data_IF_111477325326
#
_entry.id   IF_111477325326
#
_cell.length_a   1.000
_cell.length_b   1.000
_cell.length_c   1.000
_cell.angle_alpha   90.00
_cell.angle_beta   90.00
_cell.angle_gamma   90.00
#
_symmetry.space_group_name_H-M   'P 1'
#
loop_
_entity.id
_entity.type
_entity.pdbx_description
1 polymer ?
#
# COMPACT_ATOMS: atom_id res chain seq x y z
N UNK A 1 -10.53 -4.87 -6.79
CA UNK A 1 -12.21 -5.43 -7.35
C UNK A 1 -13.23 -5.72 -6.36
N UNK A 2 -13.94 -4.34 -6.48
CA UNK A 2 -14.41 -3.33 -5.22
C UNK A 2 -15.78 -2.57 -5.90
N UNK A 3 -15.86 -2.76 -7.50
CA UNK A 3 -16.83 -1.51 -8.47
C UNK A 3 -18.05 -2.82 -8.89
N UNK A 4 -17.80 -4.01 -8.23
CA UNK A 4 -18.82 -5.28 -8.82
C UNK A 4 -19.92 -5.46 -8.30
N UNK A 5 -20.03 -4.69 -6.84
CA UNK A 5 -21.12 -5.42 -5.46
C UNK A 5 -22.50 -4.21 -5.77
N UNK A 6 -21.96 -3.03 -6.37
CA UNK A 6 -23.15 -2.25 -5.95
C UNK A 6 -24.41 -2.26 -7.49
N UNK A 7 -23.84 -3.14 -8.32
CA UNK A 7 -25.22 -3.40 -9.07
C UNK A 7 -25.95 -4.27 -8.88
N UNK A 8 -26.27 -5.06 -7.93
CA UNK A 8 -27.04 -5.91 -7.41
C UNK A 8 -28.31 -5.81 -6.83
N UNK A 9 -28.05 -4.51 -6.23
CA UNK A 9 -28.93 -4.26 -5.04
C UNK A 9 -30.34 -3.27 -5.59
N UNK A 10 -30.45 -2.60 -6.88
CA UNK A 10 -31.17 -1.63 -7.45
C UNK A 10 -32.27 -2.31 -7.96
N UNK A 11 -32.68 -3.63 -8.56
CA UNK A 11 -33.58 -4.22 -9.30
C UNK A 11 -35.16 -4.76 -8.60
N UNK A 12 -34.63 -4.71 -7.24
CA UNK A 12 -35.91 -5.23 -6.88
C UNK A 12 -37.32 -4.12 -6.36
N UNK A 13 -37.37 -3.30 -6.89
CA UNK A 13 -37.89 -2.12 -6.58
C UNK A 13 -39.33 -2.19 -7.52
N UNK A 14 -39.53 -2.89 -8.18
CA UNK A 14 -40.90 -2.52 -9.03
C UNK A 14 -41.76 -3.52 -8.88
N UNK A 15 -43.59 -3.29 -8.66
CA UNK A 15 -44.55 -4.52 -8.91
C UNK A 15 -44.50 -5.24 -8.03
N UNK A 16 -45.79 -5.50 -7.32
CA UNK A 16 -47.41 -4.96 -7.94
C UNK A 16 -48.62 -5.37 -6.50
N UNK A 17 -49.01 -4.44 -6.19
CA UNK A 17 -50.63 -4.51 -5.42
C UNK A 17 -51.49 -5.94 -6.10
N UNK A 18 -51.67 -6.51 -5.54
CA UNK A 18 -52.55 -7.54 -5.15
C UNK A 18 -52.96 -8.32 -3.81
N UNK A 19 -54.37 -8.57 -3.60
CA UNK A 19 -54.78 -8.90 -2.99
C UNK A 19 -54.97 -10.41 -2.67
N UNK A 20 -54.43 -11.23 -2.22
CA UNK A 20 -54.50 -12.69 -1.75
C UNK A 20 -53.92 -13.20 -0.49
N UNK A 21 -53.86 -14.39 0.28
CA UNK A 21 -53.14 -14.90 1.30
C UNK A 21 -51.92 -15.71 1.83
N UNK A 22 -51.44 -14.98 0.12
CA UNK A 22 -49.88 -16.28 -0.11
C UNK A 22 -48.61 -14.63 0.90
N UNK A 23 -49.11 -14.00 1.56
CA UNK A 23 -47.93 -13.13 2.27
C UNK A 23 -47.21 -14.15 3.60
N UNK A 24 -48.61 -14.85 3.70
CA UNK A 24 -47.38 -15.53 5.11
C UNK A 24 -46.23 -16.65 4.99
N UNK A 25 -46.13 -16.86 3.10
CA UNK A 25 -45.35 -18.02 2.76
C UNK A 25 -44.00 -16.82 2.17
N UNK A 26 -44.36 -15.77 1.33
CA UNK A 26 -43.52 -14.80 1.23
C UNK A 26 -42.45 -14.38 2.35
N UNK A 27 -43.46 -13.81 3.47
CA UNK A 27 -42.56 -13.59 4.45
C UNK A 27 -41.45 -14.53 5.54
N UNK A 28 -42.18 -15.86 5.43
CA UNK A 28 -40.93 -16.88 5.94
C UNK A 28 -39.83 -17.09 5.00
N UNK A 29 -40.08 -17.15 3.52
CA UNK A 29 -38.96 -16.97 2.58
C UNK A 29 -38.06 -15.94 2.43
N UNK A 30 -38.47 -14.39 2.53
CA UNK A 30 -37.47 -13.59 2.80
C UNK A 30 -36.86 -14.04 4.22
N UNK A 31 -37.31 -14.23 5.80
CA UNK A 31 -36.69 -14.68 7.15
C UNK A 31 -35.69 -15.62 6.63
N UNK A 32 -36.13 -16.90 5.98
CA UNK A 32 -35.39 -18.31 5.89
C UNK A 32 -33.98 -17.50 4.62
N UNK A 33 -34.25 -16.58 3.51
CA UNK A 33 -33.27 -16.63 2.69
C UNK A 33 -32.13 -15.06 3.73
N UNK A 34 -33.08 -14.29 4.22
CA UNK A 34 -32.09 -13.26 5.38
C UNK A 34 -30.88 -14.40 6.38
N UNK A 35 -31.55 -15.60 6.83
CA UNK A 35 -30.72 -15.99 7.26
C UNK A 35 -29.81 -17.05 6.90
N UNK A 36 -29.78 -17.15 5.78
CA UNK A 36 -29.06 -17.80 5.08
C UNK A 36 -27.92 -17.36 4.82
N UNK A 37 -27.82 -15.70 4.06
CA UNK A 37 -27.48 -14.60 3.62
C UNK A 37 -26.22 -14.13 4.79
N UNK A 38 -27.39 -14.10 5.64
CA UNK A 38 -26.70 -13.87 7.11
C UNK A 38 -25.70 -15.05 7.23
N UNK A 39 -25.89 -16.11 7.29
CA UNK A 39 -24.79 -17.32 7.55
C UNK A 39 -23.63 -17.27 7.12
N UNK A 40 -23.82 -17.23 5.44
CA UNK A 40 -22.75 -17.25 4.24
C UNK A 40 -21.94 -16.05 4.53
N UNK A 41 -22.59 -15.17 4.98
CA UNK A 41 -21.62 -13.53 4.96
C UNK A 41 -21.03 -13.71 5.93
N UNK A 42 -21.44 -14.10 6.94
CA UNK A 42 -20.85 -14.53 8.84
C UNK A 42 -19.67 -15.60 8.49
N UNK A 43 -20.05 -16.69 7.44
CA UNK A 43 -19.17 -17.86 7.24
C UNK A 43 -17.96 -17.20 6.23
N UNK A 44 -18.19 -15.93 5.25
CA UNK A 44 -17.15 -16.35 4.95
C UNK A 44 -15.81 -15.14 5.08
N UNK A 45 -17.23 -14.03 6.16
CA UNK A 45 -15.94 -12.85 6.81
C UNK A 45 -15.08 -13.41 7.67
N UNK A 46 -15.69 -14.87 8.52
CA UNK A 46 -15.16 -15.56 9.65
C UNK A 46 -13.76 -16.15 8.86
N UNK A 47 -14.10 -16.83 7.57
CA UNK A 47 -12.90 -17.56 6.73
C UNK A 47 -12.14 -16.82 6.73
N UNK A 48 -12.27 -14.97 6.01
CA UNK A 48 -11.08 -14.59 5.04
C UNK A 48 -10.43 -13.94 6.12
N UNK A 49 -10.98 -13.79 7.58
CA UNK A 49 -10.48 -13.00 8.81
C UNK A 49 -9.23 -14.14 9.61
N UNK A 50 -9.63 -15.41 9.69
CA UNK A 50 -8.71 -16.53 9.74
C UNK A 50 -7.60 -16.45 8.73
N UNK A 51 -8.13 -16.77 6.99
CA UNK A 51 -7.39 -16.69 6.17
C UNK A 51 -6.03 -15.36 6.43
N UNK A 52 -6.43 -14.12 6.27
CA UNK A 52 -5.81 -13.38 6.73
C UNK A 52 -4.59 -13.25 7.60
N UNK A 53 -5.28 -13.98 8.89
CA UNK A 53 -4.18 -14.14 10.42
C UNK A 53 -3.46 -15.88 9.98
N UNK A 54 -3.98 -16.39 9.07
CA UNK A 54 -3.06 -17.64 9.09
C UNK A 54 -1.81 -17.55 8.01
N UNK A 55 -2.19 -16.86 7.52
CA UNK A 55 -1.67 -16.83 5.73
C UNK A 55 -0.74 -14.95 5.64
N UNK A 56 -1.66 -14.35 5.44
CA UNK A 56 -0.84 -13.00 5.11
C UNK A 56 -0.09 -12.36 6.65
N UNK A 57 -0.64 -12.60 7.68
CA UNK A 57 0.45 -11.76 8.89
C UNK A 57 1.91 -12.91 8.83
N UNK A 58 1.76 -14.01 8.84
CA UNK A 58 3.45 -14.51 8.91
C UNK A 58 4.09 -13.85 7.44
N UNK A 59 3.31 -13.73 6.23
CA UNK A 59 4.35 -13.56 4.66
C UNK A 59 4.67 -11.81 5.08
N UNK A 60 3.85 -11.03 5.39
CA UNK A 60 3.93 -10.10 5.62
C UNK A 60 5.15 -9.72 6.93
N UNK A 61 4.96 -10.34 7.67
CA UNK A 61 6.47 -9.44 8.43
C UNK A 61 7.51 -10.51 7.86
N UNK A 62 7.81 -12.14 7.28
CA UNK A 62 8.86 -12.09 6.79
C UNK A 62 8.91 -11.60 5.73
N UNK A 63 8.15 -10.77 4.77
CA UNK A 63 8.47 -9.63 3.93
C UNK A 63 9.14 -8.63 4.59
N UNK A 64 8.17 -8.15 5.32
CA UNK A 64 9.01 -6.57 6.29
C UNK A 64 10.14 -6.77 7.07
N UNK A 65 10.77 -7.89 6.82
CA UNK A 65 12.19 -8.63 7.54
C UNK A 65 13.28 -8.40 6.62
N UNK A 66 12.24 -8.74 5.47
CA UNK A 66 13.42 -9.11 4.19
C UNK A 66 13.37 -7.49 3.24
N UNK A 67 12.71 -6.94 3.66
CA UNK A 67 12.81 -5.48 2.91
C UNK A 67 13.89 -4.78 4.44
N UNK A 68 13.65 -4.24 5.72
CA UNK A 68 14.30 -4.20 6.27
C UNK A 68 15.90 -4.67 6.31
N UNK A 69 16.28 -5.50 5.88
CA UNK A 69 17.13 -6.42 5.50
C UNK A 69 18.06 -5.70 4.29
N UNK A 70 17.24 -5.60 2.92
CA UNK A 70 17.78 -4.97 1.78
C UNK A 70 17.97 -3.56 1.98
N UNK A 71 17.46 -2.55 2.70
CA UNK A 71 17.23 -1.54 3.05
C UNK A 71 18.60 -1.23 3.44
N UNK A 72 18.53 -1.98 4.46
CA UNK A 72 19.88 -1.45 5.23
C UNK A 72 21.31 -2.00 4.67
N UNK A 73 21.47 -2.29 3.26
CA UNK A 73 22.33 -2.29 2.35
C UNK A 73 22.75 -1.41 1.87
N UNK A 74 21.84 -0.12 1.37
CA UNK A 74 21.94 1.09 0.62
C UNK A 74 22.98 1.85 1.24
N UNK A 75 24.43 2.25 0.39
CA UNK A 75 25.26 3.07 0.78
C UNK A 75 24.49 4.54 1.27
N UNK A 76 25.08 5.08 2.07
CA UNK A 76 25.06 6.50 2.35
C UNK A 76 26.01 7.15 1.53
N UNK A 77 25.30 7.88 0.51
CA UNK A 77 26.14 8.89 -0.08
C UNK A 77 27.07 9.70 0.83
N UNK A 78 28.24 10.31 0.20
CA UNK A 78 29.54 11.14 0.82
C UNK A 78 28.65 12.21 1.27
N UNK A 79 27.61 12.54 0.65
CA UNK A 79 26.75 13.83 0.90
C UNK A 79 25.90 13.46 1.88
N UNK A 80 25.61 12.49 2.58
CA UNK A 80 24.93 12.60 3.72
C UNK A 80 23.80 12.17 3.16
N UNK A 81 23.26 11.90 1.80
CA UNK A 81 21.92 11.89 1.54
C UNK A 81 21.43 10.40 1.23
N UNK A 82 20.43 9.74 2.16
CA UNK A 82 20.22 8.44 1.80
C UNK A 82 19.27 8.27 1.04
N UNK A 83 19.19 8.07 0.03
CA UNK A 83 18.16 7.42 -1.17
C UNK A 83 17.32 5.88 -1.38
N UNK A 84 16.50 5.46 -0.80
CA UNK A 84 15.81 4.08 -0.95
C UNK A 84 14.87 3.84 -1.92
N UNK A 85 15.19 2.83 -2.37
CA UNK A 85 14.27 2.88 -3.80
C UNK A 85 12.91 1.52 -3.36
N UNK A 86 11.89 1.61 -3.84
CA UNK A 86 10.95 0.31 -3.62
C UNK A 86 11.35 -0.83 -3.35
N UNK A 87 10.94 -1.59 -2.65
CA UNK A 87 11.68 -2.74 -2.43
C UNK A 87 11.69 -4.22 -3.63
N UNK A 88 12.30 -4.13 -4.50
CA UNK A 88 12.86 -5.31 -5.48
C UNK A 88 11.97 -6.64 -5.28
N UNK A 89 11.10 -7.13 -4.46
CA UNK A 89 10.19 -7.63 -4.67
C UNK A 89 8.95 -7.62 -5.86
N UNK A 90 9.10 -6.10 -6.19
CA UNK A 90 8.22 -5.54 -7.32
C UNK A 90 8.58 -6.59 -8.34
N UNK A 91 9.88 -6.64 -8.94
CA UNK A 91 10.57 -6.93 -9.94
C UNK A 91 10.15 -8.55 -9.82
N UNK A 92 9.85 -9.35 -9.30
CA UNK A 92 9.88 -11.02 -8.94
C UNK A 92 8.58 -10.88 -9.79
N UNK A 93 7.99 -9.93 -8.93
CA UNK A 93 6.42 -10.10 -9.67
C UNK A 93 6.24 -9.90 -11.16
N UNK A 94 7.12 -8.73 -11.34
CA UNK A 94 7.02 -8.82 -12.92
C UNK A 94 7.64 -9.73 -13.75
N UNK A 95 8.31 -10.40 -12.93
CA UNK A 95 9.06 -11.48 -13.31
C UNK A 95 8.02 -13.12 -13.64
N UNK A 96 7.13 -13.02 -12.45
CA UNK A 96 6.53 -13.99 -12.61
C UNK A 96 5.23 -13.59 -13.29
N UNK A 97 4.37 -12.34 -13.61
CA UNK A 97 3.65 -12.11 -14.33
C UNK A 97 4.14 -12.10 -16.04
N UNK A 98 5.37 -11.48 -16.42
CA UNK A 98 5.99 -12.02 -17.98
C UNK A 98 5.93 -13.44 -18.06
N UNK A 99 6.44 -14.28 -17.12
CA UNK A 99 6.41 -15.67 -17.60
C UNK A 99 5.11 -16.21 -17.74
N UNK A 100 4.16 -16.21 -16.98
CA UNK A 100 2.91 -16.57 -16.94
C UNK A 100 1.88 -15.99 -18.31
N UNK A 101 2.17 -14.78 -18.33
CA UNK A 101 1.82 -14.02 -19.97
C UNK A 101 2.23 -14.77 -20.88
N UNK A 102 3.50 -14.85 -20.76
CA UNK A 102 4.27 -15.48 -22.27
C UNK A 102 3.66 -17.25 -22.46
N UNK A 103 3.71 -17.83 -20.98
CA UNK A 103 2.88 -18.97 -20.85
C UNK A 103 1.25 -19.26 -21.72
N UNK A 104 0.80 -18.60 -21.26
CA UNK A 104 -0.73 -18.28 -21.88
C UNK A 104 -0.71 -17.58 -23.46
N UNK A 105 -0.22 -16.86 -23.56
CA UNK A 105 0.26 -16.22 -24.95
C UNK A 105 0.40 -17.58 -25.72
N UNK A 106 1.43 -17.95 -25.56
CA UNK A 106 2.10 -19.28 -25.76
C UNK A 106 0.94 -20.47 -26.05
N UNK A 107 0.28 -20.86 -25.28
CA UNK A 107 -0.80 -21.97 -25.29
C UNK A 107 -2.03 -21.55 -26.11
N UNK A 108 -2.20 -20.27 -26.71
CA UNK A 108 -3.12 -19.65 -27.57
C UNK A 108 -2.92 -19.55 -28.79
N UNK A 109 -1.26 -19.31 -29.06
CA UNK A 109 -0.75 -19.34 -30.43
C UNK A 109 -1.21 -20.82 -30.84
N UNK A 110 -0.47 -22.03 -30.04
CA UNK A 110 -0.50 -23.34 -30.02
C UNK A 110 -1.81 -23.83 -30.51
N UNK A 111 -3.04 -23.37 -29.93
CA UNK A 111 -4.36 -23.60 -30.62
C UNK A 111 -4.58 -23.11 -31.48
N UNK A 112 -4.36 -21.81 -32.06
CA UNK A 112 -4.41 -21.37 -33.27
C UNK A 112 -3.76 -21.85 -34.34
N UNK A 113 -3.10 -22.19 -33.90
CA UNK A 113 -2.03 -23.12 -34.94
C UNK A 113 -2.18 -24.54 -35.65
N UNK A 114 -2.81 -24.98 -34.05
CA UNK A 114 -3.64 -26.60 -33.92
C UNK A 114 -5.09 -26.28 -33.97
N UNK A 115 -5.54 -26.08 -34.84
CA UNK A 115 -7.47 -25.41 -34.99
C UNK A 115 -8.08 -27.15 -35.17
N UNK A 116 -8.84 -27.24 -33.90
CA UNK A 116 -9.48 -28.42 -33.81
C UNK A 116 -10.34 -28.20 -35.14
N UNK A 117 -10.92 -29.25 -35.98
CA UNK A 117 -11.43 -29.62 -37.57
C UNK A 117 -13.27 -29.05 -36.77
N UNK A 118 -13.30 -28.61 -36.16
CA UNK A 118 -15.34 -28.02 -35.69
C UNK A 118 -14.81 -26.67 -34.53
N UNK A 119 -13.62 -25.63 -35.22
CA UNK A 119 -13.98 -24.51 -34.91
C UNK A 119 -14.84 -23.88 -35.50
N UNK A 120 -15.91 -23.21 -34.90
CA UNK A 120 -16.55 -21.70 -35.59
C UNK A 120 -16.13 -21.08 -34.86
N UNK A 121 -16.92 -19.60 -36.47
CA UNK A 121 -16.22 -18.02 -36.34
C UNK A 121 -16.88 -17.20 -35.20
N UNK A 122 -17.26 -18.33 -34.01
CA UNK A 122 -17.73 -17.33 -32.99
C UNK A 122 -16.52 -17.83 -31.47
N UNK A 123 -15.59 -19.01 -32.40
CA UNK A 123 -14.66 -19.51 -31.48
C UNK A 123 -13.28 -19.01 -31.49
N UNK A 124 -13.27 -18.84 -32.46
CA UNK A 124 -12.03 -18.00 -33.39
C UNK A 124 -11.69 -16.54 -32.87
N UNK A 125 -12.92 -15.59 -32.68
CA UNK A 125 -13.20 -14.63 -32.11
C UNK A 125 -13.02 -14.13 -30.31
N UNK A 126 -13.35 -15.28 -30.08
CA UNK A 126 -13.33 -15.32 -28.57
C UNK A 126 -11.46 -15.67 -28.28
N UNK A 127 -11.09 -16.35 -29.24
CA UNK A 127 -9.66 -16.88 -28.62
C UNK A 127 -8.51 -15.40 -29.07
N UNK A 128 -9.18 -14.72 -30.21
CA UNK A 128 -8.71 -13.63 -30.35
C UNK A 128 -8.52 -12.41 -29.04
N UNK A 129 -9.60 -12.29 -28.89
CA UNK A 129 -10.13 -11.77 -27.53
C UNK A 129 -9.67 -11.91 -26.22
N UNK A 130 -9.32 -12.94 -26.32
CA UNK A 130 -8.62 -14.06 -24.78
C UNK A 130 -7.00 -13.16 -24.65
N UNK A 131 -6.53 -13.79 -25.81
CA UNK A 131 -5.38 -13.43 -26.79
C UNK A 131 -4.93 -11.90 -26.32
N UNK A 132 -5.56 -10.99 -26.49
CA UNK A 132 -5.46 -9.45 -26.22
C UNK A 132 -5.70 -8.99 -24.64
N UNK A 133 -6.86 -9.95 -24.19
CA UNK A 133 -7.09 -9.27 -22.21
C UNK A 133 -5.87 -10.09 -21.95
N UNK A 134 -5.13 -11.24 -22.37
CA UNK A 134 -3.88 -11.54 -21.42
C UNK A 134 -2.83 -10.99 -21.80
N UNK A 135 -2.68 -10.46 -23.04
CA UNK A 135 -1.53 -9.48 -23.20
C UNK A 135 -1.76 -7.85 -22.45
N UNK A 136 -2.90 -7.56 -22.67
CA UNK A 136 -2.83 -6.06 -22.17
C UNK A 136 -2.91 -6.77 -20.37
N UNK A 137 -3.51 -7.73 -19.77
CA UNK A 137 -3.57 -7.67 -18.43
C UNK A 137 -2.00 -7.95 -18.04
N UNK A 138 -1.42 -9.32 -18.31
CA UNK A 138 -0.31 -9.83 -17.84
C UNK A 138 0.96 -8.82 -18.71
N UNK A 139 1.11 -7.97 -19.46
CA UNK A 139 2.48 -7.28 -19.96
C UNK A 139 1.97 -5.78 -19.43
N UNK A 140 0.93 -5.35 -19.13
CA UNK A 140 0.33 -4.19 -18.64
C UNK A 140 0.59 -4.38 -17.28
N UNK A 141 0.35 -4.93 -16.43
CA UNK A 141 0.66 -5.71 -15.50
C UNK A 141 2.13 -5.36 -14.90
N UNK A 142 2.86 -6.56 -15.31
CA UNK A 142 4.36 -6.01 -15.71
C UNK A 142 5.23 -4.62 -15.86
N UNK A 143 4.76 -4.32 -17.18
CA UNK A 143 5.12 -2.40 -16.90
C UNK A 143 4.44 -1.34 -16.46
N UNK A 144 3.44 -1.40 -15.58
CA UNK A 144 3.06 -0.97 -14.53
C UNK A 144 3.84 -1.07 -13.48
N UNK A 145 4.02 -2.83 -12.58
CA UNK A 145 4.72 -2.57 -11.62
C UNK A 145 6.06 -2.29 -11.86
N UNK A 146 7.17 -2.44 -13.26
CA UNK A 146 8.11 -2.01 -13.53
C UNK A 146 8.08 -0.57 -13.36
N UNK A 147 7.65 0.47 -13.84
CA UNK A 147 7.31 1.75 -13.98
C UNK A 147 7.06 2.48 -12.36
N UNK A 148 6.23 1.79 -11.61
CA UNK A 148 6.46 1.91 -9.66
C UNK A 148 7.23 1.53 -9.51
N UNK A 149 8.30 0.88 -9.33
CA UNK A 149 9.36 -0.16 -9.43
C UNK A 149 10.29 1.44 -9.13
N UNK A 150 10.68 2.00 -10.86
CA UNK A 150 11.35 3.21 -11.26
C UNK A 150 11.34 4.48 -10.24
N UNK A 151 9.57 4.38 -10.39
CA UNK A 151 9.54 5.88 -9.91
C UNK A 151 9.32 6.09 -8.34
N UNK A 152 9.04 5.26 -7.65
CA UNK A 152 8.46 5.25 -5.94
C UNK A 152 10.46 5.22 -5.71
N UNK A 153 10.91 6.42 -4.51
CA UNK A 153 11.36 6.15 -4.08
C UNK A 153 11.64 7.16 -2.52
N UNK A 154 12.16 6.85 -1.64
CA UNK A 154 12.42 8.29 -0.43
C UNK A 154 13.83 8.55 -0.47
N UNK A 155 14.38 9.56 -0.33
CA UNK A 155 15.00 10.35 0.01
C UNK A 155 15.28 11.09 0.98
N UNK A 156 15.96 10.71 2.28
CA UNK A 156 16.31 11.18 3.14
C UNK A 156 17.69 12.16 3.31
N UNK A 157 17.50 13.34 3.54
CA UNK A 157 19.20 13.81 3.68
C UNK A 157 18.71 14.83 4.74
N UNK A 158 19.81 15.49 5.30
CA UNK A 158 20.23 16.43 6.76
C UNK A 158 19.04 17.44 7.14
N UNK A 159 18.42 17.96 5.89
CA UNK A 159 17.34 19.14 5.95
C UNK A 159 16.07 18.69 5.15
N UNK A 160 16.44 17.70 4.17
CA UNK A 160 14.78 17.76 3.39
C UNK A 160 14.93 16.12 3.89
N UNK A 161 13.48 15.97 3.10
CA UNK A 161 12.96 14.54 2.87
C UNK A 161 11.89 14.74 1.61
N UNK A 162 12.54 13.62 0.49
CA UNK A 162 12.14 13.55 -1.00
C UNK A 162 11.08 12.69 -0.90
N UNK A 163 9.78 12.62 -1.32
CA UNK A 163 9.16 11.24 -2.05
C UNK A 163 9.03 11.66 -3.19
N UNK A 164 8.95 10.33 -3.96
CA UNK A 164 8.65 10.22 -5.52
C UNK A 164 7.11 9.37 -5.66
N UNK A 165 6.34 9.96 -6.21
CA UNK A 165 5.09 8.90 -6.40
C UNK A 165 5.30 8.07 -7.34
N UNK A 166 4.40 6.67 -7.22
CA UNK A 166 4.19 6.05 -8.56
C UNK A 166 3.86 6.84 -9.97
N UNK A 167 3.30 7.91 -9.97
CA UNK A 167 2.96 8.52 -10.96
C UNK A 167 4.53 9.88 -11.27
N UNK A 168 5.22 9.75 -10.68
CA UNK A 168 6.77 10.10 -10.91
C UNK A 168 6.82 11.78 -9.87
N UNK A 169 5.34 12.06 -9.72
CA UNK A 169 5.25 13.53 -8.81
C UNK A 169 6.24 13.28 -7.95
N UNK A 170 7.33 14.19 -7.72
CA UNK A 170 8.15 14.78 -6.66
C UNK A 170 7.92 15.37 -5.56
N UNK A 171 8.21 15.61 -4.40
CA UNK A 171 7.15 15.80 -3.23
C UNK A 171 8.63 15.62 -2.55
N UNK A 172 9.25 17.48 -2.19
CA UNK A 172 10.36 17.58 -1.35
C UNK A 172 9.88 18.42 -0.03
N UNK A 173 10.07 18.44 1.26
CA UNK A 173 9.50 18.71 2.47
C UNK A 173 10.68 19.00 3.26
N UNK A 174 11.21 20.06 3.53
CA UNK A 174 12.33 20.43 4.56
C UNK A 174 11.79 20.60 5.92
N UNK A 175 12.56 20.23 6.83
CA UNK A 175 12.25 19.73 7.96
C UNK A 175 11.94 20.94 8.79
N UNK A 176 12.20 22.52 8.88
CA UNK A 176 11.79 23.50 8.62
C UNK A 176 10.21 23.87 8.70
N UNK A 177 10.06 23.32 7.56
CA UNK A 177 8.88 23.41 6.85
C UNK A 177 7.51 22.39 7.36
N UNK A 178 8.10 21.73 7.81
CA UNK A 178 7.04 20.55 8.60
C UNK A 178 6.29 21.07 9.96
N UNK A 179 4.61 21.09 9.74
CA UNK A 179 3.41 21.88 10.62
C UNK A 179 3.32 20.73 11.43
N UNK A 180 3.05 19.74 11.15
CA UNK A 180 2.30 18.08 11.69
C UNK A 180 3.28 16.93 11.14
N UNK A 181 2.59 15.95 12.13
CA UNK A 181 3.05 14.46 11.52
C UNK A 181 1.89 13.84 12.19
N UNK A 182 1.46 12.48 11.60
CA UNK A 182 1.11 11.43 11.92
C UNK A 182 1.82 10.06 11.58
N UNK A 183 1.81 9.30 12.84
CA UNK A 183 2.25 8.11 12.73
C UNK A 183 1.22 7.29 13.68
N UNK A 184 0.87 5.86 13.01
CA UNK A 184 0.10 5.51 13.42
C UNK A 184 0.50 3.75 12.73
N UNK A 185 0.07 2.67 13.30
CA UNK A 185 -0.34 1.52 12.49
C UNK A 185 -0.84 0.76 12.00
N UNK A 186 -0.43 -0.02 10.60
CA UNK A 186 -0.98 -0.30 9.75
C UNK A 186 -0.49 -1.76 9.18
N UNK A 187 -0.96 -2.84 9.40
CA UNK A 187 -0.80 -4.30 9.19
C UNK A 187 0.56 -4.56 9.54
N UNK A 188 0.70 -4.43 10.35
CA UNK A 188 2.53 -5.16 10.80
C UNK A 188 3.43 -4.10 10.70
N UNK A 189 3.49 -2.54 9.74
CA UNK A 189 4.21 -1.45 9.53
C UNK A 189 3.98 -0.33 10.13
N UNK A 190 4.66 0.48 10.53
CA UNK A 190 4.58 1.63 11.32
C UNK A 190 4.32 3.15 9.77
N UNK A 191 3.48 3.48 9.64
CA UNK A 191 3.62 4.36 8.75
C UNK A 191 3.77 5.59 9.71
N UNK A 192 4.83 6.44 8.35
CA UNK A 192 4.77 8.31 9.03
C UNK A 192 4.32 9.14 8.17
N UNK A 193 3.65 10.03 8.38
CA UNK A 193 3.39 10.94 7.24
C UNK A 193 3.45 12.97 8.19
N UNK A 194 4.27 12.97 6.89
CA UNK A 194 4.66 14.43 7.33
C UNK A 194 3.31 15.16 6.33
N UNK A 195 3.32 16.52 7.41
CA UNK A 195 2.57 17.62 6.60
C UNK A 195 3.32 18.79 6.86
N UNK A 196 3.55 19.49 5.02
CA UNK A 196 4.33 20.81 5.51
C UNK A 196 2.91 21.88 5.53
N UNK A 197 3.26 23.04 6.28
CA UNK A 197 2.73 24.23 6.57
C UNK A 197 2.30 24.65 5.23
N UNK A 198 2.48 24.28 3.74
CA UNK A 198 1.97 24.44 2.26
C UNK A 198 1.18 23.32 1.68
N UNK A 199 0.42 22.36 2.48
CA UNK A 199 -0.52 21.49 2.40
C UNK A 199 0.19 20.04 1.92
N UNK A 200 1.83 20.40 1.57
CA UNK A 200 2.42 19.13 1.05
C UNK A 200 2.42 17.93 1.52
N UNK A 201 2.53 16.97 1.77
CA UNK A 201 2.74 15.75 2.26
C UNK A 201 3.49 14.46 1.82
N UNK A 202 4.33 13.94 2.93
CA UNK A 202 5.29 13.12 2.56
C UNK A 202 4.83 11.88 3.14
N UNK A 203 4.31 10.42 2.45
CA UNK A 203 3.63 9.38 3.37
C UNK A 203 4.99 8.15 2.97
N UNK A 204 5.41 7.54 4.03
CA UNK A 204 5.84 6.25 3.71
C UNK A 204 6.69 5.54 5.23
N UNK A 205 6.32 4.47 4.68
CA UNK A 205 6.97 3.10 5.91
C UNK A 205 8.61 3.35 6.34
N UNK A 206 8.72 4.02 7.42
CA UNK A 206 10.27 4.33 7.92
C UNK A 206 11.00 2.92 7.68
N UNK A 207 10.74 1.83 8.29
CA UNK A 207 11.35 0.47 8.54
C UNK A 207 12.06 0.11 7.09
N UNK A 208 10.83 0.66 5.79
CA UNK A 208 11.42 -0.09 4.66
C UNK A 208 12.42 1.17 3.96
N UNK A 209 12.06 2.27 4.31
CA UNK A 209 12.63 3.51 3.27
C UNK A 209 13.68 4.01 4.12
N UNK A 210 14.21 3.45 5.04
CA UNK A 210 14.72 3.88 6.09
C UNK A 210 14.93 5.63 7.02
N UNK A 211 13.48 5.22 7.47
CA UNK A 211 13.40 6.87 7.97
C UNK A 211 13.79 6.88 9.12
N UNK A 212 14.79 6.16 9.99
CA UNK A 212 14.89 6.05 10.97
C UNK A 212 15.75 7.61 11.44
N UNK A 213 16.25 8.24 10.43
CA UNK A 213 16.62 9.66 10.88
C UNK A 213 15.40 10.32 10.53
N UNK A 214 15.23 10.38 9.93
CA UNK A 214 13.48 11.44 9.74
C UNK A 214 12.78 11.00 12.05
N UNK A 215 12.58 9.94 12.12
CA UNK A 215 12.02 9.52 13.20
C UNK A 215 13.23 10.77 14.68
N UNK A 216 14.13 10.21 14.27
CA UNK A 216 15.00 11.12 15.18
C UNK A 216 14.91 12.35 15.19
N UNK A 217 14.93 13.37 13.79
CA UNK A 217 15.06 14.78 13.70
C UNK A 217 13.73 15.09 14.42
N UNK A 218 12.59 14.05 14.46
CA UNK A 218 11.23 14.79 14.99
C UNK A 218 11.13 14.28 16.51
N UNK A 219 11.93 13.46 16.78
CA UNK A 219 12.07 13.46 18.05
C UNK A 219 13.23 14.23 18.76
N UNK A 220 14.49 14.87 18.26
CA UNK A 220 15.13 16.06 18.58
C UNK A 220 13.91 16.98 18.71
N UNK A 221 13.62 18.04 17.51
CA UNK A 221 12.50 18.93 17.84
C UNK A 221 11.22 18.77 19.12
N UNK A 222 10.78 17.31 19.18
CA UNK A 222 10.02 17.11 20.58
C UNK A 222 10.92 17.50 21.68
N UNK A 223 11.86 17.11 22.15
CA UNK A 223 13.22 17.31 23.31
C UNK A 223 13.75 19.13 23.24
N UNK A 224 13.62 19.26 22.65
CA UNK A 224 14.46 20.31 22.27
C UNK A 224 13.74 21.67 21.65
N UNK A 225 12.28 21.67 21.20
CA UNK A 225 12.14 22.53 20.40
C UNK A 225 12.54 23.38 19.19
N UNK A 226 13.43 23.21 18.52
CA UNK A 226 13.83 23.25 17.11
C UNK A 226 13.99 22.22 16.81
N UNK A 227 14.28 22.84 15.12
CA UNK A 227 15.40 21.92 14.20
C UNK A 227 16.77 21.83 14.35
N UNK A 228 16.93 20.55 14.03
CA UNK A 228 18.38 20.20 13.96
C UNK A 228 19.04 21.11 12.72
N UNK A 229 20.18 21.60 13.05
CA UNK A 229 21.18 22.42 12.12
C UNK A 229 21.50 21.52 11.48
N UNK A 230 21.60 21.64 10.10
CA UNK A 230 22.28 20.78 8.95
C UNK A 230 23.80 21.27 8.87
N UNK A 231 24.26 21.69 9.79
CA UNK A 231 25.50 22.30 8.80
C UNK A 231 26.31 21.94 10.67
N UNK A 232 25.90 21.92 11.67
CA UNK A 232 25.80 21.67 13.03
C UNK A 232 26.50 20.36 13.30
N UNK A 233 27.86 19.93 13.64
CA UNK A 233 28.14 18.38 13.78
C UNK A 233 27.50 18.10 14.94
N UNK A 234 27.47 18.43 16.04
CA UNK A 234 27.15 18.44 17.18
C UNK A 234 25.46 17.61 17.15
N UNK A 235 24.54 18.54 16.70
CA UNK A 235 23.51 18.25 16.35
C UNK A 235 23.07 16.70 15.35
N UNK A 236 23.82 16.97 14.35
CA UNK A 236 23.71 16.02 13.18
C UNK A 236 24.62 14.24 14.27
N UNK A 237 25.37 14.28 15.17
CA UNK A 237 25.63 13.24 16.04
C UNK A 237 24.60 12.72 16.56
N UNK A 238 24.14 13.68 17.41
CA UNK A 238 22.99 13.22 18.50
C UNK A 238 21.57 12.25 16.96
N UNK A 239 21.16 13.23 16.40
CA UNK A 239 20.23 12.57 15.13
C UNK A 239 21.11 11.46 14.71
N UNK A 240 22.04 11.07 14.81
CA UNK A 240 22.39 9.81 14.12
C UNK A 240 22.47 8.95 14.83
N UNK A 241 22.90 9.60 16.68
CA UNK A 241 23.23 8.23 17.61
C UNK A 241 21.36 8.11 17.73
N UNK A 242 20.32 8.93 17.52
CA UNK A 242 19.18 8.53 18.21
C UNK A 242 18.27 7.57 17.03
N UNK A 243 19.14 7.28 15.69
CA UNK A 243 18.36 7.04 14.46
C UNK A 243 19.17 5.38 14.98
N UNK A 244 20.44 5.70 15.44
CA UNK A 244 21.22 3.94 14.99
C UNK A 244 20.44 3.84 16.54
N UNK A 245 20.00 3.80 17.51
CA UNK A 245 20.08 3.56 18.96
C UNK A 245 17.84 2.78 18.80
N UNK A 246 17.32 3.52 17.76
CA UNK A 246 15.94 3.36 17.68
C UNK A 246 15.37 4.09 18.56
N UNK A 247 15.46 5.17 19.30
CA UNK A 247 15.34 5.98 20.58
C UNK A 247 14.22 6.45 20.19
N UNK A 248 14.39 7.05 18.77
CA UNK A 248 13.65 8.02 18.51
C UNK A 248 12.14 7.02 17.88
N UNK A 249 12.12 5.96 17.74
CA UNK A 249 11.37 5.56 17.25
C UNK A 249 10.36 5.04 18.74
N UNK A 250 10.93 4.87 19.70
CA UNK A 250 10.11 4.15 20.79
C UNK A 250 9.68 5.62 21.83
N UNK A 251 9.78 6.95 21.46
CA UNK A 251 9.55 8.50 22.06
C UNK A 251 8.14 8.53 21.30
N UNK A 252 8.52 8.49 19.76
CA UNK A 252 7.20 8.95 19.00
C UNK A 252 6.10 7.99 18.86
N UNK A 253 6.25 6.84 19.36
CA UNK A 253 5.47 5.40 19.43
C UNK A 253 4.36 6.18 20.92
N UNK A 254 4.84 5.65 22.00
CA UNK A 254 4.47 6.63 23.19
C UNK A 254 3.74 7.25 23.47
N UNK A 255 3.85 8.42 22.61
CA UNK A 255 3.10 9.96 22.76
C UNK A 255 1.71 9.57 21.90
N UNK A 256 1.29 8.46 21.19
CA UNK A 256 0.30 8.38 20.21
C UNK A 256 -0.32 9.23 19.18
N UNK A 257 0.60 9.50 18.39
CA UNK A 257 0.48 11.05 17.51
C UNK A 257 -0.14 10.76 16.32
N UNK A 258 -1.54 10.59 16.30
CA UNK A 258 -2.03 10.90 15.53
C UNK A 258 -2.82 11.99 15.38
N UNK A 259 -1.46 13.10 14.52
CA UNK A 259 -1.78 13.93 13.92
C UNK A 259 -1.34 15.27 14.87
N UNK A 260 0.03 15.14 15.64
CA UNK A 260 -0.04 15.78 16.59
C UNK A 260 0.74 17.27 16.13
N UNK A 261 0.24 18.47 15.92
CA UNK A 261 0.62 20.15 15.20
C UNK A 261 1.58 19.90 16.12
N UNK A 262 2.93 20.55 14.83
CA UNK A 262 4.64 20.92 16.11
C UNK A 262 4.25 22.07 15.46
N UNK A 263 3.07 23.45 14.97
CA UNK A 263 3.46 24.35 15.24
C UNK A 263 2.69 24.70 16.40
N UNK A 264 2.05 24.47 17.08
CA UNK A 264 1.68 25.25 18.44
C UNK A 264 2.87 25.15 19.61
N UNK A 265 2.90 26.05 20.08
CA UNK A 265 3.82 25.92 20.90
C UNK A 265 3.06 25.22 22.43
N UNK A 266 3.77 24.49 23.36
CA UNK A 266 3.27 23.68 24.13
C UNK A 266 2.73 24.83 25.05
N UNK A 267 1.21 24.55 25.27
CA UNK A 267 0.54 25.38 26.23
C UNK A 267 0.47 24.40 27.69
N UNK A 268 1.67 24.65 28.54
CA UNK A 268 1.57 24.91 29.77
C UNK A 268 0.46 24.33 30.39
N UNK A 269 0.30 23.39 30.88
CA UNK A 269 0.14 23.55 32.00
C UNK A 269 0.54 22.01 32.71
#
# INVERSE_FOLDING_TARGET
MSYLVWYVCIVSGVLCRSHSPTKRLLFRCRSFARRIFLSTHYRTRKITVMLHRIIQRPLNTAFDKLYARRAAKFPINPDGVLRVRHPALILISVFISALVGTLLTALIVYMVLHPNTTQTPQQSLSILGSFILCVVIFYGLAVWAYLNYRNIYVETARDYVEQRNAFGRITRIYYSEVSAYSYWYEYNNKILTLFSSDGRQVSFRPKIYRGERVLAVLAFRMYNSRWPDPRNSSDQYIVETQAANGIAEKALWNEHPVGKNLLMPQNVQ
#
